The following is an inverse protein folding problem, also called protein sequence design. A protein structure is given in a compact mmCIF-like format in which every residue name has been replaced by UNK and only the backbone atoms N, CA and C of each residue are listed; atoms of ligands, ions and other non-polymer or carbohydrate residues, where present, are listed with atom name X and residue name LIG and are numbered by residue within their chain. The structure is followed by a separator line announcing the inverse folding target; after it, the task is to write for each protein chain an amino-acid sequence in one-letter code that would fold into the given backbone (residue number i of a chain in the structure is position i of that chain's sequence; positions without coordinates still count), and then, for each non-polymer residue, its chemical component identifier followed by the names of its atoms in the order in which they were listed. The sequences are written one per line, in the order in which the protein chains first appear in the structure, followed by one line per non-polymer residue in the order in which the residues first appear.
data_IF_223454343563
#
_entry.id   IF_223454343563
#
_cell.length_a   1.000
_cell.length_b   1.000
_cell.length_c   1.000
_cell.angle_alpha   90.00
_cell.angle_beta   90.00
_cell.angle_gamma   90.00
#
_symmetry.space_group_name_H-M   'P 1'
#
loop_
_entity.id
_entity.type
_entity.pdbx_description
1 polymer ?
#
# COMPACT_ATOMS: atom_id res chain seq x y z
N UNK A 1 16.08 -4.96 11.47
CA UNK A 1 17.30 -4.78 10.27
C UNK A 1 18.41 -5.06 10.52
N UNK A 2 19.59 -5.39 10.04
CA UNK A 2 21.17 -5.48 10.07
C UNK A 2 21.92 -4.22 10.72
N UNK A 3 22.65 -4.16 11.50
CA UNK A 3 23.40 -2.76 11.87
C UNK A 3 24.92 -3.59 11.72
N UNK A 4 25.92 -3.36 10.98
CA UNK A 4 27.53 -3.40 10.68
C UNK A 4 28.26 -1.97 11.22
N UNK A 5 28.67 -2.19 12.09
CA UNK A 5 30.04 -1.09 12.54
C UNK A 5 31.22 -2.02 11.69
N UNK A 6 31.69 -1.56 11.02
CA UNK A 6 33.23 -1.87 10.25
C UNK A 6 34.31 -1.05 10.11
N UNK A 7 35.22 -1.24 10.31
CA UNK A 7 36.17 -0.80 9.75
C UNK A 7 36.93 -1.40 8.14
N UNK A 8 37.17 -0.14 7.66
CA UNK A 8 37.82 -0.74 6.55
C UNK A 8 37.97 0.49 5.54
N UNK A 9 39.24 0.55 4.61
CA UNK A 9 39.53 1.11 3.52
C UNK A 9 39.26 1.08 2.00
N UNK A 10 37.68 0.22 1.94
CA UNK A 10 37.37 0.18 0.91
C UNK A 10 36.24 1.15 0.62
N UNK A 11 36.65 1.60 -0.60
CA UNK A 11 35.46 3.13 -1.30
C UNK A 11 33.90 2.17 -1.21
N UNK A 12 32.71 3.47 -1.12
CA UNK A 12 31.78 3.18 -1.09
C UNK A 12 31.57 2.13 -1.82
N UNK A 13 31.55 2.50 -3.21
CA UNK A 13 31.06 1.36 -4.46
C UNK A 13 31.56 -0.14 -3.72
N UNK A 14 32.83 -0.51 -3.68
CA UNK A 14 33.21 -1.40 -2.92
C UNK A 14 32.36 -2.46 -2.10
N UNK A 15 31.85 -1.27 -0.97
CA UNK A 15 31.33 -1.74 -0.08
C UNK A 15 29.85 -1.94 -0.50
N UNK A 16 29.07 -1.23 -1.71
CA UNK A 16 28.03 -1.45 -1.99
C UNK A 16 27.51 -3.08 -3.13
N UNK A 17 28.67 -3.36 -3.72
CA UNK A 17 28.88 -4.42 -4.81
C UNK A 17 28.50 -5.08 -3.44
N UNK A 18 29.19 -5.40 -2.41
CA UNK A 18 29.24 -6.38 -1.52
C UNK A 18 27.71 -7.28 -1.10
N UNK A 19 27.29 -6.44 -1.05
CA UNK A 19 25.33 -6.18 -1.11
C UNK A 19 24.50 -6.19 -2.14
N UNK A 20 25.44 -6.38 -3.25
CA UNK A 20 24.40 -7.14 -4.62
C UNK A 20 23.35 -7.84 -4.32
N UNK A 21 23.57 -9.12 -3.34
CA UNK A 21 22.98 -10.32 -3.37
C UNK A 21 21.68 -9.84 -2.87
N UNK A 22 21.31 -8.53 -1.95
CA UNK A 22 20.30 -8.28 -1.21
C UNK A 22 20.08 -6.79 -1.27
N UNK A 23 20.01 -6.65 -2.27
CA UNK A 23 20.00 -5.00 -2.84
C UNK A 23 18.26 -4.71 -3.58
N UNK A 24 17.57 -5.83 -3.79
CA UNK A 24 15.88 -6.33 -3.89
C UNK A 24 15.11 -6.00 -3.18
N UNK A 25 16.03 -6.68 -1.70
CA UNK A 25 14.81 -6.90 -0.54
C UNK A 25 15.39 -5.89 0.25
N UNK A 26 16.15 -4.99 0.61
CA UNK A 26 16.67 -3.87 1.35
C UNK A 26 16.93 -2.74 1.44
N UNK A 27 16.79 -1.53 2.01
CA UNK A 27 17.27 -0.40 2.29
C UNK A 27 18.48 -0.70 2.34
N UNK A 28 19.59 -0.16 1.88
CA UNK A 28 21.14 -0.15 2.39
C UNK A 28 21.16 1.56 2.31
N UNK A 29 21.62 1.39 3.76
CA UNK A 29 22.19 2.85 4.14
C UNK A 29 23.63 2.86 4.42
N UNK A 30 24.38 3.65 3.88
CA UNK A 30 26.08 3.65 4.43
C UNK A 30 26.49 4.89 4.67
N UNK A 31 26.96 5.42 6.28
CA UNK A 31 27.36 6.23 6.43
C UNK A 31 28.79 6.24 6.71
N UNK A 32 29.43 7.58 6.10
CA UNK A 32 30.90 7.34 6.00
C UNK A 32 31.93 7.65 7.56
N UNK A 33 32.78 7.55 8.14
CA UNK A 33 33.13 8.61 8.63
C UNK A 33 32.85 9.90 8.83
N UNK A 34 32.77 10.42 9.97
CA UNK A 34 32.29 11.93 9.66
C UNK A 34 31.47 12.58 8.78
N UNK A 35 30.63 11.32 8.42
CA UNK A 35 28.72 12.18 7.89
C UNK A 35 28.52 13.32 8.64
N UNK A 36 27.90 14.05 7.68
CA UNK A 36 27.41 15.49 8.07
C UNK A 36 25.74 14.71 9.19
N UNK A 37 25.79 16.30 9.81
CA UNK A 37 24.35 16.40 10.59
C UNK A 37 23.11 15.65 10.17
N UNK A 38 23.45 16.52 8.81
CA UNK A 38 21.83 16.03 7.98
C UNK A 38 21.79 14.54 7.55
N UNK A 39 22.55 13.63 7.29
CA UNK A 39 22.65 12.59 6.78
C UNK A 39 22.72 11.78 8.32
N UNK A 40 22.67 11.44 9.02
CA UNK A 40 22.35 11.38 10.73
C UNK A 40 20.55 11.93 10.85
N UNK A 41 20.21 12.36 10.58
CA UNK A 41 18.83 13.46 10.61
C UNK A 41 17.67 12.54 9.37
N UNK A 42 18.67 12.45 8.65
CA UNK A 42 17.80 11.59 7.28
C UNK A 42 17.45 10.57 7.85
N UNK A 43 18.49 9.33 8.28
CA UNK A 43 18.45 8.07 9.01
C UNK A 43 17.27 7.80 10.00
N UNK A 44 17.27 8.85 11.31
CA UNK A 44 16.60 8.72 12.10
C UNK A 44 15.19 8.78 11.30
N UNK A 45 14.88 9.51 10.41
CA UNK A 45 13.73 9.29 10.28
C UNK A 45 12.82 8.42 9.04
N UNK A 46 14.20 8.25 8.13
CA UNK A 46 13.80 6.82 7.24
C UNK A 46 13.76 5.57 8.45
N UNK A 47 14.04 5.29 9.86
CA UNK A 47 13.96 4.25 10.93
C UNK A 47 12.77 3.33 10.43
N UNK A 48 12.87 1.87 10.78
CA UNK A 48 11.23 1.40 10.49
C UNK A 48 10.64 2.03 12.07
N UNK A 49 9.19 2.02 12.39
CA UNK A 49 8.88 2.48 13.39
C UNK A 49 8.36 1.09 14.46
N UNK A 50 9.60 0.94 14.41
CA UNK A 50 9.74 -0.02 15.92
C UNK A 50 9.24 0.69 16.96
N UNK A 51 9.03 -0.30 18.49
CA UNK A 51 8.94 0.96 19.43
C UNK A 51 10.43 1.00 20.49
N UNK A 52 10.83 1.90 19.52
CA UNK A 52 12.16 2.45 20.07
C UNK A 52 12.49 3.61 21.14
N UNK A 53 12.86 3.59 22.05
CA UNK A 53 13.06 4.37 22.69
C UNK A 53 14.26 5.69 22.71
N UNK A 54 14.18 7.05 22.72
CA UNK A 54 15.35 7.94 22.43
C UNK A 54 16.90 7.36 22.33
N UNK A 55 17.42 6.83 23.24
CA UNK A 55 18.27 6.40 23.43
C UNK A 55 19.04 5.18 22.15
N UNK A 56 18.21 4.35 22.11
CA UNK A 56 18.06 3.01 21.19
C UNK A 56 17.99 3.57 19.79
N UNK A 57 17.43 4.73 19.28
CA UNK A 57 17.10 5.58 18.22
C UNK A 57 18.61 6.22 17.73
N UNK A 58 19.28 6.60 19.03
CA UNK A 58 20.61 7.20 18.60
C UNK A 58 21.58 6.41 18.64
N UNK A 59 21.85 5.25 19.60
CA UNK A 59 22.32 4.08 19.21
C UNK A 59 22.38 3.56 18.06
N UNK A 60 21.26 3.05 17.11
CA UNK A 60 20.58 2.40 15.95
C UNK A 60 21.22 3.44 14.84
N UNK A 61 21.20 5.02 14.89
CA UNK A 61 21.98 5.91 13.89
C UNK A 61 23.13 5.81 14.39
N UNK A 62 24.23 5.18 15.16
CA UNK A 62 25.43 5.28 15.18
C UNK A 62 26.04 6.50 15.44
N UNK A 63 24.80 7.40 16.39
CA UNK A 63 25.33 8.64 16.89
C UNK A 63 25.62 8.51 18.40
N UNK A 64 24.99 7.14 19.07
CA UNK A 64 25.61 7.40 20.45
C UNK A 64 25.97 5.68 20.75
N UNK A 65 27.13 5.33 21.17
CA UNK A 65 27.36 3.96 21.60
C UNK A 65 26.73 3.58 22.86
N UNK A 66 26.56 1.89 23.01
CA UNK A 66 25.71 1.53 23.61
C UNK A 66 26.76 2.09 25.16
N UNK A 67 28.34 2.28 25.60
CA UNK A 67 28.26 2.47 26.67
C UNK A 67 28.27 3.76 26.97
N UNK A 68 28.19 5.03 26.22
CA UNK A 68 27.30 6.38 25.92
C UNK A 68 25.76 6.45 26.90
N UNK A 69 25.33 5.76 25.86
CA UNK A 69 23.80 5.12 26.22
C UNK A 69 23.67 5.27 27.86
N UNK A 70 24.54 3.95 28.10
CA UNK A 70 24.79 3.69 29.82
C UNK A 70 24.93 4.44 30.87
N UNK A 71 26.02 5.16 30.18
CA UNK A 71 26.39 6.33 31.22
C UNK A 71 25.24 7.83 31.35
N UNK A 72 24.77 7.85 30.53
CA UNK A 72 23.92 9.00 29.84
C UNK A 72 22.56 8.27 31.08
N UNK A 73 22.18 7.29 30.97
CA UNK A 73 20.94 6.15 31.63
C UNK A 73 21.88 6.37 33.17
N UNK A 74 22.46 6.22 33.66
CA UNK A 74 23.32 6.20 34.89
C UNK A 74 23.08 7.81 35.76
N UNK A 75 23.72 8.93 35.11
CA UNK A 75 23.39 10.19 35.15
C UNK A 75 21.94 10.50 35.84
N UNK A 76 21.32 9.92 34.32
CA UNK A 76 19.78 10.44 34.33
C UNK A 76 18.74 9.66 35.85
N UNK A 77 19.57 8.70 36.68
CA UNK A 77 19.21 7.43 38.02
C UNK A 77 19.56 8.16 38.64
N UNK A 78 20.75 9.30 38.83
CA UNK A 78 21.05 9.59 39.95
C UNK A 78 20.73 10.80 40.41
N UNK A 79 20.26 10.60 41.88
CA UNK A 79 19.10 11.97 42.57
C UNK A 79 20.41 13.28 42.66
N UNK A 80 19.85 14.15 41.83
CA UNK A 80 20.97 15.41 41.62
C UNK A 80 21.26 15.85 43.03
N UNK A 81 22.40 16.23 43.46
CA UNK A 81 22.69 16.61 44.65
C UNK A 81 22.65 17.89 44.97
N UNK A 82 21.34 18.24 44.50
CA UNK A 82 21.38 20.11 44.35
C UNK A 82 19.81 20.21 44.36
N UNK A 83 18.72 20.25 45.16
CA UNK A 83 17.84 20.93 45.69
C UNK A 83 17.26 20.49 47.00
N UNK A 84 17.92 21.19 48.50
CA UNK A 84 17.33 21.51 49.50
C UNK A 84 16.66 22.04 49.39
N UNK A 85 14.79 21.63 49.79
CA UNK A 85 13.68 22.28 49.63
C UNK A 85 12.94 22.20 48.59
N UNK A 86 12.45 20.66 48.19
CA UNK A 86 10.39 21.56 48.41
C UNK A 86 9.92 20.14 47.93
N UNK A 87 8.95 19.15 48.14
CA UNK A 87 8.04 18.43 47.93
C UNK A 87 7.14 18.70 46.65
N UNK A 88 7.53 18.14 45.99
CA UNK A 88 6.95 18.57 44.44
C UNK A 88 7.75 17.73 43.52
N UNK A 89 6.84 16.91 42.80
CA UNK A 89 7.45 15.91 41.54
C UNK A 89 8.61 16.39 41.31
N UNK A 90 9.94 15.28 41.31
CA UNK A 90 10.94 15.76 40.85
C UNK A 90 11.29 15.23 39.04
N UNK A 91 11.06 15.87 38.45
CA UNK A 91 11.10 15.90 37.11
C UNK A 91 12.76 15.72 37.17
N UNK A 92 12.59 14.25 36.79
CA UNK A 92 14.22 14.13 36.71
C UNK A 92 14.49 14.55 34.81
N UNK A 93 15.41 15.00 34.82
CA UNK A 93 16.22 15.83 33.81
C UNK A 93 16.50 14.45 32.57
N UNK A 94 15.62 15.11 31.48
CA UNK A 94 15.63 14.20 29.81
C UNK A 94 16.91 13.82 29.75
N UNK A 95 16.92 12.24 29.20
CA UNK A 95 18.38 11.90 28.83
C UNK A 95 18.77 12.42 27.52
N UNK A 96 17.78 13.44 26.94
CA UNK A 96 18.00 13.67 25.61
C UNK A 96 19.40 15.53 26.63
N UNK A 97 18.90 16.20 27.03
CA UNK A 97 19.51 17.30 27.47
C UNK A 97 20.95 17.27 28.22
N UNK A 98 21.08 15.44 29.02
CA UNK A 98 21.94 14.81 29.41
C UNK A 98 23.00 14.80 28.23
N UNK A 99 22.48 14.27 27.08
CA UNK A 99 23.64 13.50 26.62
C UNK A 99 24.03 14.97 25.57
N UNK A 100 23.22 15.87 25.27
CA UNK A 100 23.48 17.56 25.02
C UNK A 100 25.01 18.10 25.93
N UNK A 101 24.35 17.92 27.07
CA UNK A 101 25.12 18.43 28.34
C UNK A 101 26.75 17.61 28.34
N UNK A 102 26.97 16.83 28.02
CA UNK A 102 27.63 15.78 28.41
C UNK A 102 28.86 16.02 26.72
N UNK A 103 28.57 16.83 25.55
CA UNK A 103 28.66 16.90 24.45
C UNK A 103 28.54 15.33 23.57
N UNK A 104 28.35 14.31 23.83
CA UNK A 104 28.39 13.28 23.52
C UNK A 104 26.93 13.23 21.81
N UNK A 105 26.26 14.29 22.04
CA UNK A 105 25.07 13.92 21.25
C UNK A 105 24.74 15.61 20.04
N UNK A 106 24.79 15.82 18.80
CA UNK A 106 24.28 17.28 18.85
C UNK A 106 22.88 17.34 19.46
N UNK A 107 22.44 18.70 19.25
CA UNK A 107 20.88 19.32 19.84
C UNK A 107 19.63 18.48 18.74
N UNK A 108 20.54 18.63 17.51
CA UNK A 108 19.40 18.36 16.77
C UNK A 108 18.95 17.13 16.05
N UNK A 109 20.09 16.58 16.11
CA UNK A 109 20.01 14.63 16.42
C UNK A 109 18.79 14.26 17.52
N UNK A 110 19.43 15.27 18.61
CA UNK A 110 18.14 14.72 19.94
C UNK A 110 16.19 15.25 19.06
N UNK A 111 16.72 16.65 19.14
CA UNK A 111 15.08 16.65 18.60
C UNK A 111 14.38 15.35 17.30
N UNK A 112 15.88 15.48 15.87
CA UNK A 112 14.91 14.82 15.50
C UNK A 112 14.56 12.60 16.16
N UNK A 113 15.47 12.82 16.66
CA UNK A 113 15.21 11.19 17.53
C UNK A 113 13.99 11.52 18.77
N UNK A 114 13.32 12.57 19.26
CA UNK A 114 12.57 12.72 20.01
C UNK A 114 11.28 12.89 19.33
N UNK A 115 10.88 13.43 17.50
CA UNK A 115 9.75 13.39 16.96
C UNK A 115 9.83 12.48 16.29
N UNK A 116 11.14 11.75 15.91
CA UNK A 116 10.73 10.01 15.88
C UNK A 116 10.29 9.17 16.81
N UNK A 117 10.74 8.96 18.15
CA UNK A 117 10.14 8.71 19.10
C UNK A 117 8.81 9.10 19.47
N UNK A 118 8.24 10.42 19.23
CA UNK A 118 6.82 10.77 19.79
C UNK A 118 5.61 10.17 18.34
N UNK A 119 5.96 10.12 17.00
CA UNK A 119 5.26 9.47 16.27
C UNK A 119 5.18 7.90 16.27
N UNK A 120 5.92 7.58 16.39
CA UNK A 120 5.64 5.88 17.02
C UNK A 120 4.92 5.72 18.42
N UNK A 121 5.13 6.54 19.43
CA UNK A 121 4.22 6.48 20.14
C UNK A 121 2.89 6.65 20.07
N UNK A 122 2.35 7.89 19.35
CA UNK A 122 1.32 8.58 18.59
C UNK A 122 0.52 7.33 18.11
N UNK A 123 1.18 6.81 16.86
CA UNK A 123 0.57 5.51 15.99
C UNK A 123 0.20 4.10 16.77
N UNK A 124 1.20 4.04 18.08
CA UNK A 124 1.12 3.06 18.95
C UNK A 124 -0.26 3.17 20.00
N UNK A 125 -0.71 4.35 20.61
CA UNK A 125 -1.51 5.06 21.02
C UNK A 125 -2.68 4.67 19.99
N UNK A 126 -2.83 5.29 18.35
CA UNK A 126 -3.76 4.58 17.73
C UNK A 126 -4.21 3.76 17.66
N UNK A 127 -3.23 2.25 17.56
CA UNK A 127 -3.58 1.45 17.31
C UNK A 127 -3.76 0.48 18.64
N UNK A 128 -3.72 1.00 19.58
CA UNK A 128 -4.14 0.41 20.95
C UNK A 128 -5.87 0.99 20.86
N UNK A 129 -6.41 1.86 20.21
CA UNK A 129 -7.51 2.07 20.38
C UNK A 129 -8.07 1.23 19.30
N UNK A 130 -7.63 0.76 18.23
CA UNK A 130 -8.17 -0.29 17.53
C UNK A 130 -8.74 -1.81 17.91
N UNK A 131 -9.34 -2.53 17.26
CA UNK A 131 -10.02 -3.75 18.18
C UNK A 131 -9.75 -4.74 16.93
N UNK A 132 -8.99 -5.51 17.08
CA UNK A 132 -8.80 -6.82 16.39
C UNK A 132 -10.20 -7.58 16.12
N UNK A 133 -10.80 -7.60 15.24
CA UNK A 133 -11.72 -8.32 14.94
C UNK A 133 -11.29 -9.83 13.90
N UNK A 134 -11.41 -11.16 14.14
CA UNK A 134 -11.87 -12.17 13.34
C UNK A 134 -12.81 -12.20 12.26
N UNK A 135 -12.00 -12.25 10.89
CA UNK A 135 -13.03 -11.77 9.66
C UNK A 135 -14.53 -12.40 9.54
N UNK A 136 -14.16 -14.11 9.96
CA UNK A 136 -15.26 -14.72 9.93
C UNK A 136 -16.55 -14.53 11.12
N UNK A 137 -16.13 -13.42 11.97
CA UNK A 137 -17.54 -12.81 12.65
C UNK A 137 -17.94 -12.01 12.11
N UNK A 138 -17.47 -10.72 11.59
CA UNK A 138 -17.72 -9.48 10.45
C UNK A 138 -18.78 -10.26 9.40
N UNK A 139 -18.27 -11.73 8.89
CA UNK A 139 -19.08 -12.24 8.16
C UNK A 139 -20.45 -12.70 8.43
N UNK A 140 -20.39 -12.69 9.75
CA UNK A 140 -21.61 -13.70 10.85
C UNK A 140 -22.17 -12.58 10.73
N UNK A 141 -21.88 -11.47 10.91
CA UNK A 141 -22.73 -9.91 11.48
C UNK A 141 -23.47 -10.00 10.14
N UNK A 142 -22.58 -9.47 9.08
CA UNK A 142 -23.04 -8.87 8.01
C UNK A 142 -24.76 -9.92 7.37
N UNK A 143 -24.37 -11.40 7.76
CA UNK A 143 -25.41 -12.32 7.23
C UNK A 143 -26.81 -12.07 7.99
N UNK A 144 -26.15 -11.91 9.33
CA UNK A 144 -27.62 -11.57 10.70
C UNK A 144 -28.35 -10.50 10.30
N UNK A 145 -27.59 -9.08 9.54
CA UNK A 145 -28.24 -8.08 9.14
C UNK A 145 -29.13 -8.38 7.74
N UNK A 146 -28.52 -9.32 7.12
CA UNK A 146 -28.75 -9.59 5.40
C UNK A 146 -29.99 -10.11 5.79
N UNK A 147 -30.06 -11.03 7.04
CA UNK A 147 -31.51 -11.50 7.06
C UNK A 147 -32.53 -10.55 8.03
N UNK A 148 -32.03 -9.73 8.79
CA UNK A 148 -32.81 -8.82 9.61
C UNK A 148 -33.90 -7.94 8.52
N UNK A 149 -32.96 -7.67 7.13
CA UNK A 149 -33.01 -6.81 6.00
C UNK A 149 -34.45 -7.17 5.12
N UNK A 150 -34.35 -9.03 5.21
CA UNK A 150 -35.59 -9.28 4.86
C UNK A 150 -37.08 -9.48 5.52
N UNK A 151 -36.44 -10.15 7.11
CA UNK A 151 -37.52 -10.30 8.29
C UNK A 151 -38.11 -8.66 8.13
N UNK A 152 -37.07 -7.31 7.79
CA UNK A 152 -38.42 -6.04 8.03
C UNK A 152 -38.50 -5.68 6.88
N UNK A 153 -38.32 -5.87 5.81
CA UNK A 153 -39.11 -5.96 3.94
C UNK A 153 -40.53 -6.46 4.53
N UNK A 154 -40.72 -7.55 4.79
CA UNK A 154 -41.79 -8.49 5.03
C UNK A 154 -42.84 -7.90 5.87
N UNK A 155 -42.06 -7.39 7.00
CA UNK A 155 -42.68 -6.37 7.97
C UNK A 155 -43.43 -5.29 7.41
N UNK A 156 -42.70 -4.23 6.86
CA UNK A 156 -42.83 -3.82 6.04
C UNK A 156 -44.50 -3.79 4.93
N UNK A 157 -43.64 -4.36 4.42
CA UNK A 157 -44.86 -5.13 3.67
C UNK A 157 -46.44 -5.18 4.17
N UNK A 158 -46.73 -5.85 4.95
CA UNK A 158 -47.61 -6.32 6.27
C UNK A 158 -48.44 -4.97 6.82
N UNK A 159 -47.18 -4.69 7.15
CA UNK A 159 -47.98 -3.20 8.02
C UNK A 159 -48.60 -2.75 6.77
N UNK A 160 -48.00 -2.02 5.75
CA UNK A 160 -48.78 -1.28 4.44
C UNK A 160 -50.25 -1.84 4.40
N UNK A 161 -50.53 -3.52 3.92
CA UNK A 161 -51.62 -4.16 4.16
C UNK A 161 -52.58 -3.98 4.89
N UNK A 162 -51.85 -3.77 6.08
CA UNK A 162 -52.83 -3.71 7.45
C UNK A 162 -53.54 -2.17 7.60
N UNK A 163 -53.49 -1.42 6.97
CA UNK A 163 -54.41 0.00 6.97
C UNK A 163 -54.00 0.71 8.28
N UNK A 164 -53.29 0.84 8.84
CA UNK A 164 -52.87 0.73 10.13
C UNK A 164 -51.59 1.75 9.98
N UNK A 165 -52.12 3.40 9.88
CA UNK A 165 -50.88 4.32 9.89
C UNK A 165 -49.83 4.34 10.62
N UNK A 166 -50.05 4.36 12.38
CA UNK A 166 -48.91 4.33 13.18
C UNK A 166 -48.07 3.16 13.00
N UNK A 167 -48.57 2.02 12.41
CA UNK A 167 -47.66 0.67 12.43
C UNK A 167 -47.07 0.79 11.13
N UNK A 168 -47.74 1.58 9.80
CA UNK A 168 -46.83 2.06 8.49
C UNK A 168 -45.76 2.94 9.31
N UNK A 169 -45.70 4.02 9.89
CA UNK A 169 -45.04 4.68 10.23
C UNK A 169 -43.93 4.19 11.25
N UNK A 170 -44.06 3.18 12.08
CA UNK A 170 -43.13 2.48 13.01
C UNK A 170 -42.27 1.42 12.29
N UNK A 171 -42.97 1.07 11.37
CA UNK A 171 -42.20 -0.05 10.46
C UNK A 171 -41.12 0.92 9.34
N UNK A 172 -41.80 2.01 8.88
CA UNK A 172 -40.94 2.84 8.12
C UNK A 172 -39.90 3.13 8.68
N UNK A 173 -39.92 3.85 9.96
CA UNK A 173 -38.57 3.78 10.88
C UNK A 173 -37.51 2.75 11.13
N UNK A 174 -38.61 1.81 11.25
CA UNK A 174 -37.35 0.33 11.39
C UNK A 174 -36.78 0.45 10.25
N UNK A 175 -37.36 0.26 9.17
CA UNK A 175 -36.84 0.03 7.92
C UNK A 175 -35.55 0.71 7.64
N UNK A 176 -35.60 2.44 7.83
CA UNK A 176 -34.44 2.89 7.88
C UNK A 176 -33.24 2.82 8.57
N UNK A 177 -33.92 2.51 9.86
CA UNK A 177 -32.55 1.82 10.89
C UNK A 177 -31.64 0.63 10.75
N UNK A 178 -32.73 -0.42 10.04
CA UNK A 178 -32.15 -1.03 9.62
C UNK A 178 -30.99 -1.21 8.26
N UNK A 179 -31.59 -0.15 7.60
CA UNK A 179 -30.66 -0.04 6.32
C UNK A 179 -29.54 0.85 6.93
N UNK A 180 -29.26 1.54 7.72
CA UNK A 180 -28.43 2.76 8.72
C UNK A 180 -27.51 1.52 9.39
N UNK A 181 -27.78 0.30 10.00
CA UNK A 181 -27.08 -0.66 10.55
C UNK A 181 -26.24 -1.40 9.39
N UNK A 182 -27.04 -1.82 8.27
CA UNK A 182 -26.59 -2.44 7.42
C UNK A 182 -25.13 -1.69 6.57
N UNK A 183 -25.62 -0.45 6.59
CA UNK A 183 -24.23 0.42 5.68
C UNK A 183 -23.35 0.71 6.96
N UNK A 184 -23.33 0.53 8.32
CA UNK A 184 -22.22 0.89 9.05
C UNK A 184 -21.54 -0.61 9.35
N UNK A 185 -22.55 -1.68 8.93
CA UNK A 185 -21.92 -2.93 8.88
C UNK A 185 -21.03 -3.15 7.61
N UNK A 186 -20.91 -2.99 6.29
CA UNK A 186 -20.50 -2.91 5.60
C UNK A 186 -19.14 -2.08 5.42
N UNK A 187 -19.41 -0.79 6.10
CA UNK A 187 -18.07 0.02 6.33
C UNK A 187 -17.26 -0.49 7.45
N UNK A 188 -17.66 -1.62 8.56
CA UNK A 188 -16.69 -2.18 8.98
C UNK A 188 -15.79 -3.12 8.53
N UNK A 189 -16.34 -3.68 7.18
CA UNK A 189 -15.70 -4.36 6.43
C UNK A 189 -14.25 -3.61 5.44
N UNK A 190 -14.45 -2.69 5.49
CA UNK A 190 -13.33 -1.59 4.26
C UNK A 190 -12.17 -1.88 4.67
N UNK A 191 -11.56 -1.92 3.82
CA UNK A 191 -9.60 -1.69 3.59
C UNK A 191 -9.06 -0.90 2.44
N UNK A 192 -8.24 -0.32 2.70
CA UNK A 192 -7.42 0.87 2.14
C UNK A 192 -7.01 0.06 0.71
N UNK A 193 -7.62 0.28 -0.57
CA UNK A 193 -7.06 -0.85 -1.65
C UNK A 193 -5.16 -0.76 -1.95
N UNK A 194 -4.60 0.73 -1.29
CA UNK A 194 -3.21 0.54 -1.23
C UNK A 194 -2.33 -0.37 -0.89
N UNK A 195 -2.53 -0.93 0.37
CA UNK A 195 -1.56 -2.28 0.58
C UNK A 195 -1.59 -3.44 -0.54
N UNK A 196 -2.74 -3.63 -1.16
CA UNK A 196 -2.73 -4.65 -2.61
C UNK A 196 -2.13 -4.00 -3.61
N UNK A 197 -1.92 -2.30 -4.07
CA UNK A 197 -1.14 -1.63 -4.70
C UNK A 197 0.24 -1.99 -5.25
N UNK A 198 0.75 -1.71 -3.30
CA UNK A 198 2.12 -1.63 -3.25
C UNK A 198 2.68 -3.01 -3.90
N UNK A 199 1.93 -4.29 -3.40
CA UNK A 199 2.32 -5.44 -4.14
C UNK A 199 3.03 -5.35 -5.32
N UNK A 200 2.34 -4.47 -6.28
CA UNK A 200 2.63 -4.56 -7.73
C UNK A 200 3.71 -3.76 -7.98
N UNK A 201 4.64 -3.13 -6.64
CA UNK A 201 5.76 -2.45 -7.30
C UNK A 201 6.80 -3.08 -7.29
N UNK A 202 6.72 -4.66 -6.50
CA UNK A 202 7.82 -5.37 -6.49
C UNK A 202 7.46 -6.55 -8.13
N UNK A 203 6.23 -6.91 -8.45
CA UNK A 203 5.53 -7.15 -9.47
C UNK A 203 6.02 -6.75 -10.85
N UNK A 204 6.01 -5.22 -11.33
CA UNK A 204 6.18 -4.64 -11.78
C UNK A 204 7.80 -4.48 -12.17
N UNK A 205 8.65 -4.27 -11.18
CA UNK A 205 10.12 -4.16 -11.17
C UNK A 205 10.93 -5.73 -11.67
N UNK A 206 10.01 -6.85 -11.11
CA UNK A 206 10.55 -8.41 -11.55
C UNK A 206 10.37 -8.43 -13.07
N UNK A 207 9.12 -8.50 -13.32
CA UNK A 207 8.93 -8.30 -15.08
C UNK A 207 8.83 -7.14 -15.92
N UNK A 208 9.55 -5.88 -15.18
CA UNK A 208 10.41 -5.06 -16.06
C UNK A 208 11.84 -5.50 -16.41
N UNK A 209 12.78 -6.22 -15.52
CA UNK A 209 13.76 -6.90 -15.74
C UNK A 209 13.57 -8.11 -16.44
N UNK A 210 12.86 -8.81 -16.39
CA UNK A 210 12.99 -10.11 -17.31
C UNK A 210 12.05 -9.55 -18.61
N UNK A 211 11.42 -8.53 -18.65
CA UNK A 211 11.54 -7.90 -20.57
C UNK A 211 12.34 -6.59 -21.19
N UNK A 212 13.18 -6.59 -19.86
CA UNK A 212 14.06 -6.07 -20.48
C UNK A 212 13.76 -4.17 -21.04
N UNK A 213 12.94 -3.64 -20.51
CA UNK A 213 11.68 -2.82 -20.39
C UNK A 213 11.89 -1.68 -19.12
N UNK A 214 12.38 -0.60 -19.26
CA UNK A 214 12.32 0.36 -18.40
C UNK A 214 10.59 0.86 -17.92
N UNK A 215 10.25 0.29 -16.77
CA UNK A 215 8.86 0.49 -16.50
C UNK A 215 9.07 1.75 -15.13
N UNK A 216 7.92 2.61 -15.18
CA UNK A 216 8.03 3.44 -13.82
C UNK A 216 6.66 2.93 -13.56
N UNK A 217 6.23 2.56 -12.00
CA UNK A 217 4.66 2.15 -11.08
C UNK A 217 4.68 3.51 -10.78
N UNK A 218 3.39 4.13 -11.11
CA UNK A 218 2.81 5.42 -10.52
C UNK A 218 1.29 4.76 -9.92
N UNK A 219 1.59 4.92 -8.23
CA UNK A 219 0.15 4.89 -8.09
C UNK A 219 -0.38 5.79 -6.72
N UNK A 220 -1.61 6.36 -7.45
CA UNK A 220 -2.63 7.22 -6.78
C UNK A 220 -4.04 6.49 -5.99
N UNK A 221 -4.55 7.52 -5.27
CA UNK A 221 -5.51 6.88 -4.82
C UNK A 221 -5.42 5.46 -4.12
N UNK A 222 -4.37 5.28 -3.66
CA UNK A 222 -4.36 3.96 -2.68
C UNK A 222 -4.83 4.43 -0.83
N UNK A 223 -5.31 5.65 -0.70
CA UNK A 223 -6.65 5.37 0.30
C UNK A 223 -7.74 5.42 -0.06
N UNK A 224 -8.68 4.81 -1.26
CA UNK A 224 -9.65 4.56 -1.58
C UNK A 224 -10.16 3.06 -0.44
N UNK A 225 -11.10 3.26 0.29
CA UNK A 225 -11.60 2.01 0.98
C UNK A 225 -12.53 1.11 0.01
N UNK A 226 -12.33 -0.18 -0.03
CA UNK A 226 -13.24 -1.37 -0.61
C UNK A 226 -13.43 -2.28 0.46
N UNK A 227 -14.61 -3.04 0.37
CA UNK A 227 -15.18 -4.37 0.23
C UNK A 227 -13.67 -5.41 0.60
N UNK A 228 -13.10 -5.64 1.68
CA UNK A 228 -11.97 -6.63 2.10
C UNK A 228 -12.20 -7.87 1.11
N UNK A 229 -13.44 -8.80 0.86
CA UNK A 229 -13.70 -9.78 0.07
C UNK A 229 -13.31 -9.35 -1.79
N UNK A 230 -13.85 -8.12 -1.52
CA UNK A 230 -13.81 -7.51 -3.37
C UNK A 230 -12.22 -7.07 -3.79
N UNK A 231 -11.35 -6.89 -2.77
CA UNK A 231 -10.08 -6.80 -2.64
C UNK A 231 -9.45 -8.15 -3.11
N UNK A 232 -9.80 -8.85 -2.16
CA UNK A 232 -9.43 -10.35 -2.26
C UNK A 232 -9.33 -10.83 -3.88
N UNK A 233 -10.76 -10.59 -4.61
CA UNK A 233 -11.25 -10.98 -5.79
C UNK A 233 -9.82 -10.20 -7.08
N UNK A 234 -10.42 -8.95 -6.50
CA UNK A 234 -9.68 -8.20 -8.06
C UNK A 234 -8.32 -8.31 -7.77
N UNK A 235 -7.62 -9.00 -6.68
CA UNK A 235 -6.51 -8.77 -7.22
C UNK A 235 -5.25 -9.81 -8.02
N UNK A 236 -5.59 -10.58 -8.74
CA UNK A 236 -5.03 -11.76 -9.82
C UNK A 236 -5.82 -10.98 -10.62
N UNK A 237 -7.60 -10.66 -11.27
CA UNK A 237 -7.56 -9.69 -12.52
C UNK A 237 -6.64 -8.56 -12.59
N UNK A 238 -6.60 -7.64 -11.39
CA UNK A 238 -5.41 -6.70 -11.27
C UNK A 238 -4.18 -6.84 -11.98
N UNK A 239 -3.66 -7.91 -11.12
CA UNK A 239 -2.59 -7.98 -11.59
C UNK A 239 -2.08 -9.02 -13.26
N UNK A 240 -3.12 -9.56 -13.64
CA UNK A 240 -3.21 -9.97 -14.82
C UNK A 240 -3.21 -8.74 -15.92
N UNK A 241 -4.08 -7.89 -15.74
CA UNK A 241 -4.22 -6.07 -16.87
C UNK A 241 -2.86 -5.67 -16.49
N UNK A 242 -2.12 -5.19 -15.19
CA UNK A 242 -0.75 -4.65 -14.85
C UNK A 242 0.23 -5.54 -16.08
N UNK A 243 0.11 -7.16 -15.74
CA UNK A 243 0.71 -7.77 -16.40
C UNK A 243 0.63 -7.55 -18.15
N UNK A 244 -0.09 -7.71 -18.55
CA UNK A 244 -0.76 -7.37 -20.37
C UNK A 244 -0.39 -5.92 -20.40
N UNK A 245 -0.01 -4.85 -19.79
CA UNK A 245 0.26 -3.94 -20.03
C UNK A 245 2.05 -3.77 -19.98
N UNK A 246 2.67 -4.56 -19.33
CA UNK A 246 3.67 -4.68 -19.98
C UNK A 246 4.73 -5.32 -20.68
N UNK A 247 3.79 -6.69 -20.82
CA UNK A 247 4.04 -7.69 -22.26
C UNK A 247 4.08 -6.99 -23.13
N UNK A 248 2.89 -6.42 -23.53
CA UNK A 248 1.58 -5.89 -24.57
C UNK A 248 1.52 -4.31 -25.09
N UNK A 249 1.23 -3.61 -23.83
CA UNK A 249 1.10 -2.36 -23.68
C UNK A 249 2.02 -1.89 -23.70
N UNK A 250 3.67 -1.58 -23.02
CA UNK A 250 4.67 -0.49 -22.84
C UNK A 250 5.51 -1.25 -24.27
N UNK A 251 5.50 -0.48 -25.27
CA UNK A 251 7.18 -0.89 -26.05
C UNK A 251 8.66 -0.88 -25.03
N UNK A 252 9.45 -1.49 -26.20
CA UNK A 252 10.57 -1.35 -25.96
C UNK A 252 11.25 0.26 -26.10
N UNK A 253 12.66 0.55 -25.02
CA UNK A 253 13.25 2.12 -25.02
C UNK A 253 13.81 2.40 -26.28
N UNK A 254 13.85 1.11 -26.95
CA UNK A 254 14.41 2.37 -28.64
C UNK A 254 13.08 2.46 -29.41
N UNK A 255 11.96 1.78 -29.48
CA UNK A 255 10.41 1.46 -30.23
C UNK A 255 10.09 3.30 -29.59
N UNK A 256 10.24 3.14 -28.53
CA UNK A 256 9.66 4.34 -27.63
C UNK A 256 10.69 5.76 -28.14
N UNK A 257 11.94 5.50 -28.14
CA UNK A 257 12.29 6.63 -28.72
C UNK A 257 12.20 7.25 -29.92
N UNK A 258 12.14 6.10 -30.74
CA UNK A 258 11.79 6.29 -32.21
C UNK A 258 10.19 6.90 -32.30
N UNK A 259 9.59 6.60 -31.61
CA UNK A 259 8.04 7.21 -31.94
C UNK A 259 7.99 8.39 -30.95
N UNK A 260 8.86 8.99 -30.27
CA UNK A 260 9.13 10.41 -29.41
C UNK A 260 9.00 10.34 -28.25
N UNK A 261 8.94 9.26 -27.65
CA UNK A 261 7.99 9.22 -26.15
C UNK A 261 9.48 8.60 -25.12
N UNK A 262 9.36 8.96 -23.86
CA UNK A 262 10.34 8.84 -22.45
C UNK A 262 10.75 7.39 -23.09
N UNK A 263 11.87 7.12 -22.63
CA UNK A 263 12.79 5.50 -23.23
C UNK A 263 12.25 4.46 -21.99
N UNK A 264 11.72 5.51 -20.39
CA UNK A 264 10.85 5.25 -19.58
C UNK A 264 9.40 4.61 -19.53
N UNK A 265 8.75 3.95 -19.41
CA UNK A 265 7.23 3.34 -19.31
C UNK A 265 6.77 4.06 -18.61
N UNK A 266 5.37 4.63 -18.70
CA UNK A 266 4.46 4.86 -17.16
C UNK A 266 3.39 3.81 -17.01
N UNK A 267 3.43 3.28 -15.99
CA UNK A 267 2.03 2.34 -15.82
C UNK A 267 1.55 3.17 -14.37
N UNK A 268 0.16 3.54 -14.70
CA UNK A 268 -0.35 3.97 -13.71
C UNK A 268 -1.93 3.16 -12.96
N UNK A 269 -1.62 2.95 -11.16
CA UNK A 269 -3.14 2.36 -10.85
C UNK A 269 -3.70 3.38 -9.75
N UNK A 270 -4.91 3.80 -10.13
CA UNK A 270 -5.62 4.67 -9.61
C UNK A 270 -6.82 4.24 -9.31
N UNK A 271 -7.95 4.42 -7.93
CA UNK A 271 -8.79 4.33 -7.74
C UNK A 271 -9.24 5.53 -6.69
N UNK A 272 -10.55 5.84 -7.15
CA UNK A 272 -11.41 7.23 -6.42
C UNK A 272 -13.19 6.54 -6.47
N UNK A 273 -13.61 6.88 -5.90
CA UNK A 273 -14.84 7.01 -5.86
C UNK A 273 -15.66 7.79 -6.56
N UNK A 274 -16.57 7.68 -7.50
CA UNK A 274 -17.36 7.98 -8.20
C UNK A 274 -18.73 7.35 -8.50
N UNK A 275 -19.83 8.56 -7.66
CA UNK A 275 -21.35 8.58 -8.66
C UNK A 275 -21.42 7.43 -7.83
N UNK A 276 -21.32 6.80 -6.54
CA UNK A 276 -21.20 5.96 -5.33
C UNK A 276 -21.22 4.53 -5.76
N UNK A 277 -19.99 4.25 -6.55
CA UNK A 277 -19.29 3.37 -7.03
C UNK A 277 -17.67 3.56 -6.84
N UNK A 278 -17.07 2.54 -6.80
CA UNK A 278 -15.59 2.80 -6.58
C UNK A 278 -15.06 2.49 -8.28
N UNK A 279 -14.29 3.39 -9.05
CA UNK A 279 -13.70 3.08 -9.93
C UNK A 279 -12.38 2.84 -9.97
N UNK A 280 -11.94 1.76 -10.13
CA UNK A 280 -10.14 0.98 -10.74
C UNK A 280 -9.69 1.19 -11.55
N UNK A 281 -8.63 2.27 -12.06
CA UNK A 281 -8.05 2.09 -13.91
C UNK A 281 -6.52 1.73 -13.58
N UNK A 282 -6.42 0.98 -14.61
CA UNK A 282 -5.12 0.85 -14.96
C UNK A 282 -4.75 1.17 -16.48
N UNK A 283 -3.72 2.01 -16.17
CA UNK A 283 -3.39 2.82 -17.75
C UNK A 283 -1.88 2.97 -17.69
N UNK A 284 -2.17 2.54 -19.18
CA UNK A 284 -0.21 2.60 -19.67
C UNK A 284 -0.46 3.37 -20.66
N UNK A 285 1.01 4.33 -21.05
CA UNK A 285 1.11 5.07 -22.10
C UNK A 285 2.11 4.38 -23.48
N UNK A 286 1.43 2.94 -22.83
CA UNK A 286 2.21 1.80 -24.13
C UNK A 286 1.46 2.60 -25.58
N UNK A 287 1.94 1.37 -26.82
CA UNK A 287 1.46 1.45 -28.18
C UNK A 287 0.23 1.59 -28.37
N UNK A 288 -0.74 1.30 -27.52
CA UNK A 288 -2.20 0.95 -27.76
C UNK A 288 -2.42 -0.49 -28.75
N UNK A 289 -3.82 -0.49 -28.08
CA UNK A 289 -4.86 -1.59 -28.98
C UNK A 289 -4.76 -1.57 -30.16
N UNK A 290 -3.96 -2.32 -31.28
CA UNK A 290 -3.81 -2.37 -32.76
C UNK A 290 -5.23 -2.82 -33.20
N UNK A 291 -6.49 -1.73 -33.69
CA UNK A 291 -7.72 -2.07 -34.04
C UNK A 291 -7.38 -3.06 -35.46
N UNK A 292 -6.91 -3.17 -36.38
CA UNK A 292 -7.00 -3.88 -37.21
C UNK A 292 -6.26 -5.46 -37.00
N UNK A 293 -5.74 -5.60 -36.27
CA UNK A 293 -5.26 -6.90 -35.60
C UNK A 293 -6.49 -7.48 -34.84
N UNK A 294 -7.13 -6.36 -34.08
CA UNK A 294 -8.22 -7.32 -33.03
C UNK A 294 -9.11 -7.90 -34.06
N UNK A 295 -9.66 -6.63 -35.24
CA UNK A 295 -10.63 -6.99 -36.33
C UNK A 295 -9.93 -8.43 -37.06
N UNK A 296 -9.04 -8.96 -37.54
CA UNK A 296 -8.59 -9.66 -38.30
C UNK A 296 -8.33 -11.01 -37.52
N UNK A 297 -8.01 -10.94 -36.18
CA UNK A 297 -8.05 -12.15 -34.95
C UNK A 297 -9.48 -12.60 -34.98
N UNK A 298 -10.46 -11.47 -34.39
CA UNK A 298 -12.00 -11.70 -34.52
C UNK A 298 -12.83 -12.35 -35.60
N UNK A 299 -12.53 -12.40 -36.75
CA UNK A 299 -12.56 -12.52 -38.03
C UNK A 299 -12.26 -14.02 -37.95
N UNK A 300 -10.70 -14.30 -38.27
CA UNK A 300 -10.15 -15.40 -37.93
C UNK A 300 -10.49 -16.25 -37.26
N UNK A 301 -10.89 -16.15 -36.10
CA UNK A 301 -12.14 -17.33 -34.88
C UNK A 301 -13.66 -17.18 -35.00
N UNK A 302 -13.90 -16.38 -35.86
CA UNK A 302 -15.12 -16.43 -36.52
C UNK A 302 -16.61 -15.88 -35.37
N UNK A 303 -15.60 -14.84 -34.75
CA UNK A 303 -16.68 -14.56 -33.47
C UNK A 303 -17.38 -12.89 -34.49
N UNK A 304 -16.74 -12.53 -35.32
CA UNK A 304 -17.27 -11.36 -36.45
C UNK A 304 -17.18 -11.96 -37.75
N UNK A 305 -18.44 -11.57 -38.58
CA UNK A 305 -17.98 -11.51 -40.17
C UNK A 305 -17.62 -10.52 -40.87
N UNK A 306 -16.53 -10.94 -41.80
CA UNK A 306 -16.00 -10.25 -42.31
C UNK A 306 -16.65 -9.35 -43.48
N UNK A 307 -16.35 -7.73 -43.08
CA UNK A 307 -16.68 -6.58 -43.61
C UNK A 307 -18.18 -5.84 -42.50
N UNK A 308 -18.05 -6.44 -41.32
CA UNK A 308 -19.15 -6.58 -40.38
C UNK A 308 -18.45 -5.00 -39.90
N UNK A 309 -19.20 -4.10 -39.58
CA UNK A 309 -18.78 -2.64 -39.63
C UNK A 309 -19.52 -2.36 -38.03
N UNK A 310 -18.22 -2.10 -37.40
CA UNK A 310 -18.02 -1.99 -35.61
C UNK A 310 -17.72 -0.61 -35.58
N UNK A 311 -18.05 0.10 -34.14
CA UNK A 311 -17.86 1.04 -33.55
C UNK A 311 -16.50 0.76 -33.09
N UNK A 312 -15.73 2.06 -32.45
CA UNK A 312 -14.22 1.85 -31.61
C UNK A 312 -14.60 0.47 -30.40
N UNK A 313 -15.38 0.88 -29.82
CA UNK A 313 -16.17 0.76 -28.11
C UNK A 313 -16.62 -0.98 -28.80
N UNK A 314 -16.65 -1.42 -29.88
CA UNK A 314 -17.34 -2.69 -29.72
C UNK A 314 -16.17 -3.57 -30.04
N UNK A 315 -14.91 -3.02 -31.21
CA UNK A 315 -14.00 -3.61 -31.51
C UNK A 315 -13.15 -3.39 -30.22
N UNK A 316 -13.14 -3.05 -29.62
CA UNK A 316 -11.76 -3.22 -28.14
C UNK A 316 -13.10 -4.03 -27.09
N UNK A 317 -14.17 -3.89 -27.05
CA UNK A 317 -14.97 -5.24 -26.50
C UNK A 317 -14.84 -6.68 -26.36
N UNK A 318 -14.41 -6.51 -27.94
CA UNK A 318 -14.37 -8.36 -28.63
C UNK A 318 -13.08 -8.94 -27.67
N UNK A 319 -12.19 -8.15 -27.46
CA UNK A 319 -10.78 -8.69 -26.40
C UNK A 319 -11.61 -9.73 -25.24
N UNK A 320 -12.49 -9.12 -25.00
CA UNK A 320 -13.09 -9.72 -23.73
C UNK A 320 -14.03 -11.34 -24.25
N UNK A 321 -14.00 -11.45 -25.45
CA UNK A 321 -14.81 -12.05 -26.27
C UNK A 321 -14.18 -13.76 -25.78
N UNK A 322 -14.76 -14.89 -25.15
CA UNK A 322 -14.36 -16.20 -24.80
C UNK A 322 -13.76 -16.62 -26.12
N UNK A 323 -12.33 -16.99 -25.97
CA UNK A 323 -11.47 -17.65 -26.55
C UNK A 323 -11.14 -16.36 -28.08
N UNK A 324 -10.47 -15.16 -26.97
CA UNK A 324 -10.18 -14.35 -28.12
C UNK A 324 -8.81 -14.20 -27.39
N UNK A 325 -8.22 -14.61 -26.24
CA UNK A 325 -6.97 -14.92 -25.83
C UNK A 325 -6.75 -16.26 -25.62
N UNK A 326 -6.41 -17.50 -26.34
CA UNK A 326 -5.98 -18.54 -26.45
C UNK A 326 -4.36 -18.28 -26.73
N UNK A 327 -3.74 -18.24 -25.86
CA UNK A 327 -2.01 -18.15 -26.87
C UNK A 327 -1.31 -19.59 -27.15
N UNK A 328 -1.03 -19.34 -28.16
CA UNK A 328 -0.24 -20.26 -28.80
C UNK A 328 1.24 -21.16 -28.08
N UNK A 329 1.10 -20.16 -26.99
CA UNK A 329 2.74 -21.06 -26.15
C UNK A 329 2.66 -20.21 -24.86
N UNK A 330 2.01 -21.27 -24.21
CA UNK A 330 2.22 -21.37 -22.84
C UNK A 330 3.50 -20.52 -22.60
N UNK A 331 3.80 -19.46 -22.14
CA UNK A 331 4.94 -18.97 -21.39
C UNK A 331 4.96 -19.34 -19.90
N UNK A 332 5.86 -19.69 -19.35
CA UNK A 332 6.22 -20.54 -18.32
C UNK A 332 5.56 -19.16 -16.72
N UNK A 333 5.56 -18.03 -17.26
CA UNK A 333 5.07 -17.02 -16.62
C UNK A 333 3.70 -16.49 -16.27
N UNK A 334 2.51 -17.42 -17.01
CA UNK A 334 1.64 -17.12 -17.19
C UNK A 334 0.97 -18.66 -16.21
N UNK A 335 0.91 -18.99 -15.40
CA UNK A 335 1.01 -20.40 -14.34
C UNK A 335 -0.90 -21.13 -14.87
N UNK A 336 -1.88 -19.76 -15.54
CA UNK A 336 -2.85 -20.24 -16.15
C UNK A 336 -2.87 -19.88 -17.34
N UNK A 337 -3.64 -20.12 -18.72
CA UNK A 337 -3.46 -19.66 -19.88
C UNK A 337 -4.92 -18.89 -19.73
N UNK A 338 -5.06 -17.52 -19.06
CA UNK A 338 -5.89 -16.65 -18.81
C UNK A 338 -6.10 -15.84 -19.73
N UNK A 339 -7.22 -15.20 -20.72
CA UNK A 339 -7.26 -14.53 -21.59
C UNK A 339 -8.23 -13.27 -20.28
N UNK A 340 -8.55 -11.78 -21.27
CA UNK A 340 -9.26 -10.91 -20.79
C UNK A 340 -10.66 -11.41 -20.36
N UNK A 341 -10.96 -12.37 -20.84
CA UNK A 341 -12.42 -12.98 -20.37
C UNK A 341 -12.78 -13.44 -18.98
N UNK A 342 -11.61 -13.68 -18.12
CA UNK A 342 -11.56 -13.42 -16.74
C UNK A 342 -11.34 -12.72 -15.66
N UNK A 343 -10.62 -11.59 -16.52
CA UNK A 343 -11.00 -10.03 -16.08
C UNK A 343 -12.64 -9.88 -15.91
N UNK A 344 -13.25 -10.28 -16.69
CA UNK A 344 -14.76 -9.45 -16.71
C UNK A 344 -15.71 -9.87 -16.05
#
# INVERSE_FOLDING_TARGET
GFEISFASTADKAAIERVFDFVSDDCTLHILPPHSKLADYVSLVLALPEDTMRLGEILVRVGALTQSELEAGLRTQQEPGEAMDHAIGDAQQTPLGEILVDQQVVQPELVEAAVVKQKQVQDKKVAESRLIRIQADKLDTLIDLVGELVIAGASVHLLAGKSGLGDLVEASSLTSRLVESIRDAALQLRMVQIGETFNRFNRVVRDVSHELGKDIELAISGGDTELDKSMVEKIGDPLMHLVRNAMDHGIEAPDVRVANGKPARGRLELNAYHDSGSIVIEVVDDGGGLKRERIIAKAVERGIIQPGQTLTDSEIYNLIFEAGFSTVEQVSNLSGRGVGMDVVR
#
